data_IF_159587564827
#
_entry.id   IF_159587564827
#
_cell.length_a   1.000
_cell.length_b   1.000
_cell.length_c   1.000
_cell.angle_alpha   90.00
_cell.angle_beta   90.00
_cell.angle_gamma   90.00
#
_symmetry.space_group_name_H-M   'P 1'
#
loop_
_entity.id
_entity.type
_entity.pdbx_description
1 polymer ?
#
# COMPACT_ATOMS: atom_id res chain seq x y z
N UNK A 1 30.71 78.54 -10.00
CA UNK A 1 30.11 77.11 -10.36
C UNK A 1 30.31 76.44 -8.90
N UNK A 2 29.51 76.13 -8.15
CA UNK A 2 28.77 75.26 -7.15
C UNK A 2 29.03 73.81 -7.54
N UNK A 3 29.98 73.16 -7.15
CA UNK A 3 29.61 71.16 -7.14
C UNK A 3 28.72 70.82 -6.00
N UNK A 4 27.24 70.80 -6.02
CA UNK A 4 26.21 70.32 -5.31
C UNK A 4 26.78 68.39 -5.36
N UNK A 5 27.08 68.15 -3.74
CA UNK A 5 27.54 67.11 -3.70
C UNK A 5 26.33 66.66 -3.62
N UNK A 6 26.36 65.29 -4.40
CA UNK A 6 25.00 64.08 -3.70
C UNK A 6 25.34 63.14 -2.80
N UNK A 7 25.14 63.34 -1.85
CA UNK A 7 24.94 62.69 -0.59
C UNK A 7 24.21 60.94 -0.63
N UNK A 8 24.77 60.37 -1.61
CA UNK A 8 24.07 58.80 -1.77
C UNK A 8 24.11 58.68 -0.20
N UNK A 9 22.59 58.41 0.16
CA UNK A 9 22.10 57.70 1.01
C UNK A 9 22.67 56.24 1.40
N UNK A 10 23.60 55.56 2.01
CA UNK A 10 23.92 54.24 2.29
C UNK A 10 22.87 53.25 2.93
N UNK A 11 21.69 53.96 3.37
CA UNK A 11 20.93 53.63 3.94
C UNK A 11 19.71 52.82 3.11
N UNK A 12 19.38 53.37 1.98
CA UNK A 12 19.04 53.13 0.95
C UNK A 12 18.86 51.99 0.19
N UNK A 13 20.55 51.44 -0.18
CA UNK A 13 21.47 50.63 -0.57
C UNK A 13 21.16 49.00 0.74
N UNK A 14 21.02 49.42 1.91
CA UNK A 14 21.08 48.30 2.98
C UNK A 14 19.57 48.32 2.79
N UNK A 15 18.76 49.00 2.95
CA UNK A 15 17.72 48.66 2.81
C UNK A 15 16.85 47.65 1.66
N UNK A 16 17.22 47.72 0.46
CA UNK A 16 17.11 46.98 -0.83
C UNK A 16 17.80 45.28 -0.75
N UNK A 17 19.36 45.52 -0.14
CA UNK A 17 19.75 44.17 0.50
C UNK A 17 19.02 43.58 1.15
N UNK A 18 18.64 44.21 2.36
CA UNK A 18 17.76 43.17 3.10
C UNK A 18 16.34 42.64 2.92
N UNK A 19 15.53 43.70 2.17
CA UNK A 19 14.38 43.15 0.83
C UNK A 19 14.51 41.87 0.31
N UNK A 20 15.56 42.17 -0.81
CA UNK A 20 16.52 41.16 -1.40
C UNK A 20 16.59 40.00 -0.97
N UNK A 21 17.25 39.79 0.17
CA UNK A 21 17.49 38.63 0.83
C UNK A 21 16.47 38.10 1.52
N UNK A 22 15.16 39.36 2.19
CA UNK A 22 13.86 38.77 2.73
C UNK A 22 13.23 37.79 1.56
N UNK A 23 13.12 38.31 0.08
CA UNK A 23 12.33 37.79 -0.88
C UNK A 23 13.50 36.08 -1.39
N UNK A 24 14.37 36.27 -1.56
CA UNK A 24 15.56 34.94 -1.68
C UNK A 24 14.75 34.04 -0.19
N UNK A 25 15.16 34.30 0.76
CA UNK A 25 14.76 33.80 1.78
C UNK A 25 13.40 33.07 1.87
N UNK A 26 12.05 33.55 1.20
CA UNK A 26 11.00 33.17 0.88
C UNK A 26 10.66 32.39 0.12
N UNK A 27 11.47 32.74 -1.08
CA UNK A 27 11.68 31.66 -2.50
C UNK A 27 11.85 30.48 -1.91
N UNK A 28 13.16 29.98 -1.09
CA UNK A 28 13.93 28.78 -0.66
C UNK A 28 12.86 27.86 0.44
N UNK A 29 12.16 28.77 1.02
CA UNK A 29 10.68 28.13 1.79
C UNK A 29 9.72 27.94 0.95
N UNK A 30 9.54 28.29 -0.01
CA UNK A 30 8.37 27.50 -0.65
C UNK A 30 9.01 27.03 -1.67
N UNK A 31 10.63 26.48 -2.10
CA UNK A 31 11.12 25.18 -2.69
C UNK A 31 10.55 23.88 -1.82
N UNK A 32 11.35 24.17 -0.85
CA UNK A 32 11.04 23.36 0.47
C UNK A 32 9.29 22.91 0.72
N UNK A 33 8.80 23.81 1.02
CA UNK A 33 7.26 23.46 0.68
C UNK A 33 7.10 22.34 -0.13
N UNK A 34 7.10 23.15 -1.33
CA UNK A 34 6.48 22.42 -2.68
C UNK A 34 7.43 20.89 -2.88
N UNK A 35 8.97 20.75 -2.53
CA UNK A 35 9.32 19.30 -2.59
C UNK A 35 8.51 18.34 -1.42
N UNK A 36 8.34 18.72 -0.41
CA UNK A 36 7.62 17.87 0.49
C UNK A 36 6.23 17.64 0.08
N UNK A 37 5.17 18.40 -0.26
CA UNK A 37 4.00 18.15 -0.74
C UNK A 37 4.19 17.34 -1.91
N UNK A 38 5.09 17.69 -3.36
CA UNK A 38 5.20 16.25 -4.14
C UNK A 38 5.66 15.25 -3.62
N UNK A 39 6.50 15.12 -2.58
CA UNK A 39 6.78 13.67 -1.51
C UNK A 39 5.63 12.77 -1.44
N UNK A 40 5.00 13.75 -0.63
CA UNK A 40 3.62 13.08 0.06
C UNK A 40 2.59 12.26 -1.13
N UNK A 41 2.46 12.98 -2.17
CA UNK A 41 1.48 12.97 -2.93
C UNK A 41 2.05 11.97 -4.11
N UNK A 42 3.20 12.12 -4.26
CA UNK A 42 3.30 10.74 -4.93
C UNK A 42 3.41 8.88 -4.10
N UNK A 43 3.69 9.68 -2.75
CA UNK A 43 3.40 8.01 -2.02
C UNK A 43 2.23 7.58 -2.13
N UNK A 44 1.04 8.89 -1.60
CA UNK A 44 -0.41 8.53 -1.58
C UNK A 44 -0.40 7.97 -2.81
N UNK A 45 -0.20 8.31 -4.03
CA UNK A 45 -0.98 7.58 -5.36
C UNK A 45 -0.42 6.15 -5.64
N UNK A 46 0.63 6.16 -5.39
CA UNK A 46 1.56 4.71 -5.59
C UNK A 46 0.66 3.76 -4.59
N UNK A 47 0.49 3.75 -2.86
CA UNK A 47 -0.28 3.12 -2.49
C UNK A 47 -1.81 2.76 -2.83
N UNK A 48 -2.41 4.13 -3.24
CA UNK A 48 -3.85 3.81 -3.72
C UNK A 48 -3.61 2.70 -4.82
N UNK A 49 -2.56 2.90 -5.93
CA UNK A 49 -2.54 2.05 -7.18
C UNK A 49 -1.80 0.60 -6.32
N UNK A 50 -1.22 0.37 -5.60
CA UNK A 50 -0.75 -0.88 -5.07
C UNK A 50 -1.90 -1.59 -4.06
N UNK A 51 -3.48 -0.78 -3.56
CA UNK A 51 -4.15 -1.25 -3.08
C UNK A 51 -5.28 -1.88 -4.11
N UNK A 52 -5.25 -1.15 -5.01
CA UNK A 52 -6.17 -1.63 -6.34
C UNK A 52 -5.90 -3.10 -6.76
N UNK A 53 -4.08 -2.73 -6.82
CA UNK A 53 -3.53 -3.97 -7.70
C UNK A 53 -3.76 -5.11 -6.76
N UNK A 54 -3.73 -5.42 -5.49
CA UNK A 54 -3.72 -6.03 -4.91
C UNK A 54 -4.93 -6.58 -4.57
N UNK A 55 -6.10 -5.66 -4.32
CA UNK A 55 -7.88 -6.23 -4.51
C UNK A 55 -8.20 -6.69 -5.79
N UNK A 56 -7.77 -6.31 -7.04
CA UNK A 56 -7.63 -7.32 -7.60
C UNK A 56 -7.20 -8.10 -8.35
N UNK A 57 -6.13 -8.84 -8.02
CA UNK A 57 -4.70 -9.84 -7.14
C UNK A 57 -5.70 -10.79 -6.35
N UNK A 58 -6.55 -10.51 -5.57
CA UNK A 58 -7.13 -11.20 -5.05
C UNK A 58 -8.21 -11.61 -5.29
N UNK A 59 -9.07 -10.68 -6.18
CA UNK A 59 -10.62 -11.07 -6.91
C UNK A 59 -10.29 -11.70 -7.84
N UNK A 60 -9.24 -12.06 -8.56
CA UNK A 60 -8.56 -12.49 -10.04
C UNK A 60 -8.68 -13.98 -9.20
N UNK A 61 -7.89 -14.29 -8.07
CA UNK A 61 -7.55 -15.63 -7.65
C UNK A 61 -8.88 -16.48 -6.83
N UNK A 62 -9.56 -15.66 -6.62
CA UNK A 62 -10.77 -15.67 -5.71
C UNK A 62 -11.87 -16.38 -6.87
N UNK A 63 -12.21 -15.78 -8.17
CA UNK A 63 -12.89 -16.46 -9.44
C UNK A 63 -12.49 -17.67 -10.03
N UNK A 64 -10.85 -17.24 -10.15
CA UNK A 64 -10.23 -18.64 -10.36
C UNK A 64 -10.91 -20.11 -9.96
N UNK A 65 -10.63 -19.98 -8.41
CA UNK A 65 -10.93 -21.13 -7.65
C UNK A 65 -12.63 -21.32 -7.02
N UNK A 66 -13.89 -20.48 -7.98
CA UNK A 66 -14.94 -20.65 -7.94
C UNK A 66 -15.44 -21.99 -7.92
N UNK A 67 -15.57 -22.80 -7.68
CA UNK A 67 -15.54 -24.20 -7.67
C UNK A 67 -16.14 -24.77 -6.25
N UNK A 68 -16.69 -25.67 -6.26
CA UNK A 68 -17.49 -26.46 -4.83
C UNK A 68 -15.83 -26.66 -3.65
N UNK A 69 -15.89 -25.95 -2.79
CA UNK A 69 -14.85 -26.34 -1.53
C UNK A 69 -13.99 -26.07 -1.94
N UNK A 70 -13.21 -24.42 -3.11
CA UNK A 70 -12.18 -24.24 -3.36
C UNK A 70 -11.60 -23.34 -3.00
N UNK A 71 -12.48 -22.41 -2.04
CA UNK A 71 -12.42 -21.31 -1.27
C UNK A 71 -13.15 -21.17 0.02
N UNK A 72 -12.13 -21.05 1.19
CA UNK A 72 -12.17 -21.17 2.62
C UNK A 72 -11.20 -20.37 3.46
N UNK A 73 -11.24 -19.98 4.88
CA UNK A 73 -10.66 -19.83 5.93
C UNK A 73 -10.25 -20.60 6.69
N UNK A 74 -8.51 -20.59 6.69
CA UNK A 74 -7.97 -21.27 7.46
C UNK A 74 -6.63 -20.69 8.54
N UNK A 75 -5.88 -21.06 8.45
CA UNK A 75 -4.47 -20.80 9.52
C UNK A 75 -3.44 -21.27 9.16
N UNK A 76 -2.38 -20.60 8.75
CA UNK A 76 -0.97 -21.18 8.87
C UNK A 76 0.04 -20.48 9.66
N UNK A 77 -0.21 -21.28 10.78
CA UNK A 77 1.22 -21.29 12.20
C UNK A 77 0.40 -20.18 12.90
N UNK A 78 -0.90 -20.40 13.00
CA UNK A 78 -1.61 -19.19 14.24
C UNK A 78 -1.86 -18.37 13.51
N UNK A 79 -1.66 -18.07 12.18
CA UNK A 79 -1.80 -16.66 11.27
C UNK A 79 -3.13 -16.91 10.42
N UNK A 80 -4.27 -16.22 10.30
CA UNK A 80 -5.50 -16.48 9.61
C UNK A 80 -4.70 -16.19 7.69
N UNK A 81 -5.50 -17.05 7.56
CA UNK A 81 -5.11 -17.04 4.92
C UNK A 81 -6.69 -16.93 4.73
N UNK A 82 -6.77 -16.69 3.59
CA UNK A 82 -7.83 -17.17 3.38
C UNK A 82 -6.82 -18.25 1.59
N UNK A 83 -7.84 -19.14 1.33
CA UNK A 83 -7.19 -20.34 1.27
C UNK A 83 -7.73 -20.65 0.06
N UNK A 84 -6.96 -21.29 -0.69
CA UNK A 84 -7.28 -21.57 -2.50
C UNK A 84 -6.96 -22.95 -2.73
N UNK A 85 -7.94 -24.12 -2.74
CA UNK A 85 -7.75 -25.40 -2.85
C UNK A 85 -7.72 -25.75 -4.54
N UNK A 86 -6.48 -26.53 -5.01
CA UNK A 86 -6.18 -27.25 -6.57
C UNK A 86 -6.38 -28.63 -6.31
N UNK A 87 -6.83 -29.29 -6.96
CA UNK A 87 -6.62 -30.87 -7.36
C UNK A 87 -5.59 -31.01 -8.59
N UNK A 88 -4.54 -31.57 -8.43
CA UNK A 88 -3.25 -31.84 -9.63
C UNK A 88 -2.83 -33.02 -9.28
N UNK A 89 -3.17 -33.72 -10.47
CA UNK A 89 -3.15 -35.59 -10.35
C UNK A 89 -3.55 -36.00 -9.43
N UNK A 90 -4.66 -35.99 -8.55
CA UNK A 90 -5.50 -36.34 -7.92
C UNK A 90 -4.54 -36.51 -6.42
N UNK A 91 -4.01 -35.24 -6.02
CA UNK A 91 -3.75 -34.55 -5.39
C UNK A 91 -3.70 -33.41 -4.68
N UNK A 92 -3.95 -32.85 -3.80
CA UNK A 92 -5.00 -31.50 -3.12
C UNK A 92 -3.37 -30.81 -2.98
N UNK A 93 -3.97 -29.20 -3.24
CA UNK A 93 -2.42 -28.56 -2.91
C UNK A 93 -3.62 -27.23 -2.49
N UNK A 94 -2.54 -26.42 -1.56
CA UNK A 94 -3.59 -25.35 -0.77
C UNK A 94 -2.56 -24.31 -1.41
N UNK A 95 -3.20 -23.15 -1.85
CA UNK A 95 -2.30 -21.91 -1.71
C UNK A 95 -2.74 -21.09 -0.74
N UNK A 96 -2.10 -20.50 0.33
CA UNK A 96 -2.40 -19.47 1.54
C UNK A 96 -1.77 -18.84 1.16
N UNK A 97 -3.04 -17.34 1.21
CA UNK A 97 -2.88 -16.12 1.64
C UNK A 97 -3.30 -15.19 2.67
N UNK A 98 -1.83 -14.66 3.08
CA UNK A 98 -1.69 -14.35 4.25
C UNK A 98 -1.12 -12.78 4.93
N UNK A 99 -0.83 -12.33 6.05
CA UNK A 99 -0.09 -11.50 6.27
C UNK A 99 0.70 -11.71 6.99
N UNK A 100 1.94 -11.82 7.08
CA UNK A 100 2.90 -12.20 8.19
C UNK A 100 4.62 -11.17 7.68
N UNK A 101 4.70 -10.66 8.89
CA UNK A 101 6.02 -9.70 9.19
C UNK A 101 5.64 -8.39 7.94
N UNK A 102 4.25 -8.22 7.96
CA UNK A 102 4.10 -6.46 7.39
C UNK A 102 3.94 -6.80 5.89
N UNK A 103 3.79 -8.13 5.58
CA UNK A 103 3.87 -9.06 4.05
C UNK A 103 2.66 -9.27 3.84
N UNK A 104 2.20 -8.84 2.58
CA UNK A 104 0.89 -10.00 2.24
C UNK A 104 2.04 -11.04 1.47
N UNK A 105 1.68 -12.26 1.48
CA UNK A 105 2.51 -13.68 1.63
C UNK A 105 1.72 -14.47 0.80
N UNK A 106 2.17 -15.24 -0.25
CA UNK A 106 1.06 -16.05 -1.19
C UNK A 106 2.31 -17.43 -0.93
N UNK A 107 1.77 -18.95 -0.32
CA UNK A 107 2.21 -20.25 -0.01
C UNK A 107 1.89 -21.04 -0.92
N UNK A 108 2.07 -21.66 -2.09
CA UNK A 108 1.23 -22.93 -2.34
C UNK A 108 1.99 -24.37 -2.10
N UNK A 109 1.42 -25.36 -1.51
CA UNK A 109 2.25 -25.83 -0.79
C UNK A 109 0.70 -27.45 -0.50
N UNK A 110 1.57 -28.76 -0.65
CA UNK A 110 0.52 -29.53 -0.81
C UNK A 110 -0.35 -29.84 0.63
N UNK A 111 -1.65 -30.30 0.50
CA UNK A 111 -2.21 -30.64 1.19
C UNK A 111 -1.98 -31.64 2.82
N UNK A 112 -2.01 -31.17 3.62
CA UNK A 112 -0.98 -31.65 5.01
C UNK A 112 0.09 -31.74 5.18
N UNK A 113 1.00 -30.85 4.49
CA UNK A 113 2.43 -30.41 4.61
C UNK A 113 2.28 -29.90 5.76
N UNK A 114 4.32 -29.65 6.91
CA UNK A 114 4.21 -28.90 7.49
C UNK A 114 4.69 -27.25 6.77
N UNK A 115 4.10 -27.07 6.16
CA UNK A 115 4.50 -25.22 5.82
C UNK A 115 4.66 -24.45 7.22
N UNK A 116 5.98 -23.44 6.76
CA UNK A 116 5.88 -22.67 7.35
C UNK A 116 5.58 -20.99 6.79
N UNK A 117 5.31 -20.15 7.61
CA UNK A 117 4.65 -19.10 7.28
C UNK A 117 5.95 -18.12 6.57
N UNK A 118 7.14 -18.43 7.08
CA UNK A 118 8.27 -17.38 6.73
C UNK A 118 8.86 -18.18 5.00
N UNK A 119 7.87 -18.97 4.37
CA UNK A 119 8.23 -19.85 3.44
C UNK A 119 7.69 -19.12 1.95
N UNK A 120 6.85 -18.52 2.65
CA UNK A 120 5.62 -17.59 1.22
C UNK A 120 6.39 -16.47 0.56
N UNK A 121 6.03 -16.27 -0.52
CA UNK A 121 6.36 -15.37 -1.41
C UNK A 121 5.75 -14.02 -1.36
N UNK A 122 6.65 -13.47 -1.40
CA UNK A 122 6.29 -11.52 -0.81
C UNK A 122 5.54 -10.74 -1.94
N UNK A 123 3.90 -10.96 -2.02
CA UNK A 123 2.90 -10.38 -3.22
C UNK A 123 2.88 -8.88 -3.02
N UNK A 124 2.86 -8.11 -1.46
CA UNK A 124 2.79 -6.84 -1.45
C UNK A 124 2.86 -6.54 0.06
N UNK A 125 3.40 -5.10 0.36
CA UNK A 125 4.09 -4.43 1.44
C UNK A 125 2.19 -3.96 2.25
N UNK A 126 1.50 -4.70 3.13
CA UNK A 126 0.45 -4.28 4.20
C UNK A 126 0.67 -3.98 5.01
N UNK A 127 -0.08 -2.95 6.10
CA UNK A 127 -0.21 -2.71 7.71
C UNK A 127 -1.21 -3.76 8.22
N UNK A 128 -2.49 -3.80 7.17
CA UNK A 128 -3.31 -5.14 7.55
C UNK A 128 -4.13 -6.11 6.87
N UNK A 129 -4.32 -6.90 7.09
CA UNK A 129 -5.23 -7.97 6.12
C UNK A 129 -6.14 -8.74 6.78
N UNK A 130 -7.37 -8.57 6.63
CA UNK A 130 -8.28 -9.25 7.56
C UNK A 130 -9.06 -10.00 6.24
N UNK A 131 -9.52 -11.08 6.72
CA UNK A 131 -10.43 -11.95 6.14
C UNK A 131 -11.53 -12.69 7.34
N UNK A 132 -13.51 -12.34 6.33
CA UNK A 132 -14.40 -12.75 7.57
C UNK A 132 -15.19 -13.34 6.70
N UNK A 133 -14.95 -14.95 6.67
CA UNK A 133 -16.06 -15.82 6.64
C UNK A 133 -17.63 -15.07 6.90
N UNK A 134 -18.47 -14.66 5.87
CA UNK A 134 -20.20 -14.09 6.52
C UNK A 134 -20.95 -15.03 6.09
N UNK A 135 -20.72 -16.44 5.58
CA UNK A 135 -21.72 -17.14 5.66
C UNK A 135 -22.28 -17.10 3.95
N UNK A 136 -22.87 -18.15 3.18
CA UNK A 136 -23.92 -17.92 2.23
C UNK A 136 -22.08 -18.13 1.49
N UNK A 137 -21.25 -18.41 1.37
CA UNK A 137 -20.52 -17.83 0.45
C UNK A 137 -20.01 -16.33 0.18
N UNK A 138 -19.83 -15.64 1.12
CA UNK A 138 -19.66 -14.34 1.42
C UNK A 138 -18.26 -14.15 2.46
N UNK A 139 -17.01 -13.63 1.87
CA UNK A 139 -15.98 -13.18 2.20
C UNK A 139 -15.85 -11.67 2.74
N UNK A 140 -15.49 -11.18 3.19
CA UNK A 140 -15.14 -9.51 3.30
C UNK A 140 -13.81 -9.41 3.41
N UNK A 141 -13.33 -8.86 2.64
CA UNK A 141 -12.11 -8.63 2.72
C UNK A 141 -11.57 -7.25 2.80
N UNK A 142 -10.90 -6.97 3.88
CA UNK A 142 -9.96 -6.00 4.23
C UNK A 142 -8.81 -5.41 4.07
N UNK A 143 -8.28 -4.56 3.72
CA UNK A 143 -6.42 -4.19 3.00
C UNK A 143 -6.13 -2.99 3.46
N UNK A 144 -4.72 -2.90 4.43
CA UNK A 144 -4.53 -1.55 4.78
C UNK A 144 -3.04 -1.40 4.53
N UNK A 145 -2.49 -0.38 3.57
CA UNK A 145 -1.44 0.27 3.13
C UNK A 145 -0.55 0.63 4.44
N UNK A 146 0.48 0.45 3.88
CA UNK A 146 1.55 0.91 5.35
C UNK A 146 2.11 2.47 5.20
N UNK A 147 0.77 3.48 4.25
CA UNK A 147 0.63 4.50 4.51
C UNK A 147 -0.77 5.15 5.36
N UNK A 148 -1.44 3.92 5.67
CA UNK A 148 -2.95 4.02 6.10
C UNK A 148 -3.54 4.35 5.27
N UNK A 149 -3.73 3.90 3.57
CA UNK A 149 -4.79 4.02 2.94
C UNK A 149 -5.36 2.77 2.90
N UNK A 150 -6.85 2.65 3.16
CA UNK A 150 -7.67 0.77 3.09
C UNK A 150 -8.32 1.07 1.92
N UNK A 151 -8.43 -0.24 1.92
CA UNK A 151 -9.43 -0.92 0.60
C UNK A 151 -10.49 -2.22 1.49
N UNK A 152 -11.72 -2.29 1.20
CA UNK A 152 -12.75 -3.07 1.75
C UNK A 152 -13.62 -3.50 0.61
N UNK A 153 -13.78 -5.20 0.36
CA UNK A 153 -14.53 -4.91 -0.47
C UNK A 153 -15.22 -6.63 -0.33
N UNK A 154 -16.34 -6.71 -1.07
CA UNK A 154 -17.02 -8.50 -0.66
C UNK A 154 -16.54 -9.17 -1.69
N UNK A 155 -16.55 -10.82 -1.59
CA UNK A 155 -16.40 -11.36 -2.62
C UNK A 155 -17.25 -12.68 -2.18
N UNK A 156 -17.99 -13.38 -3.05
CA UNK A 156 -19.28 -13.93 -3.45
C UNK A 156 -18.71 -14.85 -4.26
N UNK A 157 -18.76 -16.68 -3.86
CA UNK A 157 -18.45 -17.70 -4.11
C UNK A 157 -19.70 -18.15 -5.07
N UNK A 158 -20.25 -18.44 -5.80
CA UNK A 158 -20.80 -19.21 -6.49
C UNK A 158 -21.26 -20.45 -6.36
N UNK A 159 -20.61 -20.62 -5.77
CA UNK A 159 -20.20 -22.45 -5.80
C UNK A 159 -20.70 -23.56 -4.85
N UNK A 160 -21.05 -22.91 -3.71
CA UNK A 160 -21.44 -23.28 -2.05
C UNK A 160 -22.92 -23.44 -2.37
#
# INVERSE_FOLDING_TARGET
MKKTAQTSHPISGLFSLLLFGLFVLFLLIMLLFSAQIYQRSIKKADSETDLGTNSSYITTKFRQHDVQDGIFTDELNDIPALCFRDTINNRDYITYLYLDDGSLKELFTASGSSAQANAGTVIASLSDFQIEEKGNGFYYIFLQSTVGNTSEFFLHSSAD
#
